data_IF_490406958523
#
_entry.id   IF_490406958523
#
_cell.length_a   1.000
_cell.length_b   1.000
_cell.length_c   1.000
_cell.angle_alpha   90.00
_cell.angle_beta   90.00
_cell.angle_gamma   90.00
#
_symmetry.space_group_name_H-M   'P 1'
#
loop_
_entity.id
_entity.type
_entity.pdbx_description
1 polymer ?
#
# COMPACT_ATOMS: atom_id res chain seq x y z
N UNK A 1 42.73 -24.59 -45.78
CA UNK A 1 41.39 -25.23 -46.94
C UNK A 1 40.87 -26.36 -46.00
N UNK A 2 41.61 -27.52 -45.24
CA UNK A 2 41.13 -28.60 -44.04
C UNK A 2 40.50 -27.90 -43.11
N UNK A 3 41.56 -27.28 -42.40
CA UNK A 3 40.76 -25.95 -41.20
C UNK A 3 39.78 -25.55 -41.53
N UNK A 4 39.51 -25.17 -42.17
CA UNK A 4 38.23 -23.90 -42.62
C UNK A 4 37.38 -24.96 -43.19
N UNK A 5 37.42 -25.85 -43.92
CA UNK A 5 36.40 -27.21 -44.24
C UNK A 5 35.54 -27.64 -42.68
N UNK A 6 36.68 -27.92 -41.83
CA UNK A 6 36.21 -28.15 -40.32
C UNK A 6 36.02 -27.62 -39.44
N UNK A 7 36.05 -25.96 -39.56
CA UNK A 7 35.53 -25.40 -38.74
C UNK A 7 34.12 -25.21 -39.41
N UNK A 8 33.95 -25.17 -40.65
CA UNK A 8 32.64 -24.82 -41.27
C UNK A 8 31.64 -25.46 -41.19
N UNK A 9 32.06 -27.32 -41.04
CA UNK A 9 31.05 -28.50 -40.35
C UNK A 9 30.53 -28.40 -38.97
N UNK A 10 31.86 -28.06 -38.36
CA UNK A 10 31.80 -27.83 -36.96
C UNK A 10 30.60 -26.90 -36.38
N UNK A 11 30.33 -25.76 -37.48
CA UNK A 11 29.69 -24.27 -37.23
C UNK A 11 28.24 -24.75 -37.35
N UNK A 12 28.24 -25.98 -38.90
CA UNK A 12 26.92 -26.59 -38.81
C UNK A 12 26.21 -27.54 -38.40
N UNK A 13 27.12 -28.12 -37.61
CA UNK A 13 27.03 -29.37 -36.51
C UNK A 13 26.02 -28.35 -34.94
N UNK A 14 27.24 -27.16 -34.89
CA UNK A 14 26.23 -26.25 -33.68
C UNK A 14 25.15 -25.57 -33.87
N UNK A 15 24.90 -25.19 -35.17
CA UNK A 15 23.94 -25.06 -35.57
C UNK A 15 22.47 -25.34 -35.49
N UNK A 16 22.36 -26.67 -35.98
CA UNK A 16 21.09 -27.74 -36.36
C UNK A 16 21.16 -28.03 -34.95
N UNK A 17 21.88 -28.43 -33.69
CA UNK A 17 21.83 -28.58 -32.42
C UNK A 17 21.36 -27.67 -31.82
N UNK A 18 21.72 -26.39 -32.17
CA UNK A 18 20.73 -25.39 -31.64
C UNK A 18 19.23 -25.03 -32.41
N UNK A 19 19.21 -25.24 -33.23
CA UNK A 19 17.42 -25.05 -33.69
C UNK A 19 16.97 -26.93 -33.36
N UNK A 20 17.44 -27.65 -32.99
CA UNK A 20 17.08 -29.24 -32.54
C UNK A 20 16.43 -28.92 -30.83
N UNK A 21 17.64 -28.48 -30.00
CA UNK A 21 17.26 -28.04 -28.62
C UNK A 21 15.76 -26.70 -28.85
N UNK A 22 15.65 -26.03 -29.39
CA UNK A 22 14.76 -24.92 -29.40
C UNK A 22 13.07 -25.57 -30.24
N UNK A 23 12.97 -26.57 -30.90
CA UNK A 23 12.05 -27.14 -31.55
C UNK A 23 11.38 -28.49 -30.54
N UNK A 24 12.59 -29.15 -29.85
CA UNK A 24 12.23 -29.98 -28.82
C UNK A 24 11.72 -28.75 -27.43
N UNK A 25 12.47 -27.63 -27.15
CA UNK A 25 11.73 -26.77 -26.03
C UNK A 25 10.12 -26.58 -26.53
N UNK A 26 10.35 -25.96 -27.61
CA UNK A 26 8.44 -25.64 -27.78
C UNK A 26 7.50 -27.11 -28.11
N UNK A 27 8.17 -28.06 -28.50
CA UNK A 27 7.15 -29.38 -28.52
C UNK A 27 7.18 -29.87 -26.88
N UNK A 28 8.07 -29.74 -25.90
CA UNK A 28 7.82 -30.13 -24.24
C UNK A 28 6.27 -28.75 -23.82
N UNK A 29 6.28 -28.12 -24.09
CA UNK A 29 5.73 -27.06 -23.99
C UNK A 29 4.15 -27.18 -24.50
N UNK A 30 4.04 -27.51 -25.71
CA UNK A 30 2.74 -27.62 -26.57
C UNK A 30 2.59 -29.35 -25.97
N UNK A 31 3.46 -30.04 -25.22
CA UNK A 31 3.19 -31.48 -24.82
C UNK A 31 2.39 -31.10 -23.21
N UNK A 32 2.92 -30.61 -22.90
CA UNK A 32 2.24 -30.07 -21.12
C UNK A 32 1.27 -29.42 -21.06
N UNK A 33 0.42 -28.39 -22.20
CA UNK A 33 -0.73 -27.67 -22.68
C UNK A 33 -1.56 -28.90 -23.19
N UNK A 34 -0.92 -29.93 -23.69
CA UNK A 34 -2.21 -30.86 -24.62
C UNK A 34 -2.36 -31.53 -23.05
N UNK A 35 -1.65 -31.91 -22.28
CA UNK A 35 -1.93 -32.84 -21.37
C UNK A 35 -2.25 -32.40 -20.19
N UNK A 36 -2.47 -30.85 -20.27
CA UNK A 36 -2.99 -30.21 -19.06
C UNK A 36 -1.91 -30.52 -17.45
N UNK A 37 -0.82 -30.62 -18.02
CA UNK A 37 0.30 -31.02 -17.19
C UNK A 37 1.25 -29.70 -16.27
N UNK A 38 0.58 -28.50 -15.89
CA UNK A 38 0.87 -27.04 -15.24
C UNK A 38 2.18 -27.63 -14.34
N UNK A 39 2.47 -29.13 -13.76
CA UNK A 39 3.66 -29.01 -12.92
C UNK A 39 4.77 -28.87 -14.38
N UNK A 40 4.99 -29.69 -15.20
CA UNK A 40 5.83 -29.49 -15.99
C UNK A 40 5.72 -28.18 -17.08
N UNK A 41 4.84 -27.80 -17.27
CA UNK A 41 5.07 -26.02 -18.19
C UNK A 41 5.43 -25.21 -16.58
N UNK A 42 5.65 -25.24 -15.56
CA UNK A 42 5.82 -24.58 -14.90
C UNK A 42 7.68 -24.85 -14.77
N UNK A 43 7.93 -25.59 -14.68
CA UNK A 43 9.53 -26.34 -15.26
C UNK A 43 10.02 -25.53 -16.50
N UNK A 44 9.14 -25.68 -17.00
CA UNK A 44 9.68 -25.19 -18.78
C UNK A 44 9.33 -23.46 -18.96
N UNK A 45 8.45 -22.63 -18.29
CA UNK A 45 8.45 -21.15 -18.20
C UNK A 45 9.13 -20.64 -17.58
N UNK A 46 9.94 -21.47 -16.15
CA UNK A 46 10.79 -20.73 -15.00
C UNK A 46 11.52 -21.89 -14.89
N UNK A 47 12.37 -22.02 -15.96
CA UNK A 47 13.30 -22.92 -15.29
C UNK A 47 14.88 -22.58 -14.39
N UNK A 48 14.78 -21.53 -14.60
CA UNK A 48 15.73 -20.72 -13.59
C UNK A 48 15.60 -20.68 -12.39
N UNK A 49 13.64 -20.55 -11.81
CA UNK A 49 13.40 -20.83 -10.49
C UNK A 49 13.21 -22.00 -10.53
N UNK A 50 12.74 -23.15 -10.61
CA UNK A 50 12.85 -24.38 -10.81
C UNK A 50 14.13 -25.40 -10.43
N UNK A 51 15.04 -25.05 -11.17
CA UNK A 51 16.45 -25.37 -10.72
C UNK A 51 17.04 -24.98 -9.08
N UNK A 52 17.03 -23.75 -9.11
CA UNK A 52 17.30 -22.94 -8.01
C UNK A 52 16.23 -23.45 -6.34
N UNK A 53 15.27 -23.41 -6.62
CA UNK A 53 14.19 -23.74 -5.54
C UNK A 53 13.93 -25.17 -5.14
N UNK A 54 13.78 -25.86 -6.21
CA UNK A 54 13.02 -27.35 -6.29
C UNK A 54 14.10 -28.03 -6.22
N UNK A 55 15.13 -28.17 -7.31
CA UNK A 55 16.52 -29.29 -7.38
C UNK A 55 17.28 -28.61 -6.39
N UNK A 56 17.50 -27.90 -6.36
CA UNK A 56 18.71 -26.75 -5.73
C UNK A 56 20.12 -27.14 -6.29
N UNK A 57 20.36 -26.70 -7.73
CA UNK A 57 21.03 -26.79 -8.77
C UNK A 57 21.31 -25.43 -9.21
N UNK A 58 22.38 -25.46 -10.00
CA UNK A 58 23.32 -24.17 -10.73
C UNK A 58 22.31 -24.34 -12.22
N UNK A 59 21.70 -23.43 -12.36
CA UNK A 59 21.27 -23.50 -13.67
C UNK A 59 22.10 -22.93 -14.47
N UNK A 60 22.38 -23.47 -16.11
CA UNK A 60 23.02 -23.02 -16.93
C UNK A 60 22.45 -22.89 -17.80
N UNK A 61 22.92 -21.47 -18.90
CA UNK A 61 22.06 -20.93 -19.38
C UNK A 61 22.05 -21.37 -21.12
N UNK A 62 21.03 -22.60 -21.28
CA UNK A 62 20.33 -22.42 -22.48
C UNK A 62 19.00 -22.31 -21.85
N UNK A 63 18.58 -21.38 -21.47
CA UNK A 63 17.23 -20.90 -21.38
C UNK A 63 16.33 -20.30 -22.87
N UNK A 64 15.50 -20.65 -22.98
CA UNK A 64 14.64 -20.94 -24.71
C UNK A 64 13.29 -20.06 -24.49
N UNK A 65 12.98 -19.82 -22.72
CA UNK A 65 11.80 -19.13 -23.01
C UNK A 65 11.83 -17.95 -23.45
N UNK A 66 12.09 -17.25 -23.97
CA UNK A 66 12.62 -16.06 -25.00
C UNK A 66 11.56 -16.58 -26.17
N UNK A 67 11.39 -17.85 -26.51
CA UNK A 67 10.60 -18.48 -27.78
C UNK A 67 9.30 -18.26 -27.29
N UNK A 68 8.75 -18.59 -26.42
CA UNK A 68 7.41 -18.11 -26.19
C UNK A 68 7.19 -16.54 -25.25
N UNK A 69 7.58 -15.91 -25.49
CA UNK A 69 7.50 -14.78 -24.68
C UNK A 69 6.01 -13.48 -25.71
N UNK A 70 5.86 -14.22 -26.88
CA UNK A 70 4.37 -13.27 -27.37
C UNK A 70 3.03 -14.02 -26.70
N UNK A 71 3.63 -15.13 -26.87
CA UNK A 71 2.41 -16.31 -25.81
C UNK A 71 2.26 -16.21 -24.46
N UNK A 72 3.56 -15.64 -24.13
CA UNK A 72 3.22 -15.81 -22.34
C UNK A 72 1.64 -14.81 -21.85
N UNK A 73 0.99 -14.13 -21.79
CA UNK A 73 -0.44 -13.42 -21.16
C UNK A 73 -1.29 -14.71 -21.27
N UNK A 74 -0.94 -15.60 -22.69
CA UNK A 74 -2.12 -16.68 -23.01
C UNK A 74 -1.31 -17.93 -21.58
N UNK A 75 0.12 -18.07 -21.20
CA UNK A 75 0.20 -18.90 -20.60
C UNK A 75 -0.07 -18.67 -19.30
N UNK A 76 0.19 -17.74 -19.39
CA UNK A 76 -0.46 -16.77 -17.35
C UNK A 76 -1.53 -16.81 -17.49
N UNK A 77 -2.59 -16.61 -18.13
CA UNK A 77 -4.13 -17.22 -18.23
C UNK A 77 -4.26 -18.28 -17.74
N UNK A 78 -3.65 -19.17 -18.28
CA UNK A 78 -4.09 -20.59 -18.36
C UNK A 78 -3.34 -21.20 -16.99
N UNK A 79 -2.49 -20.86 -16.89
CA UNK A 79 -1.72 -21.51 -15.29
C UNK A 79 -2.38 -20.63 -13.98
N UNK A 80 -3.00 -19.36 -14.10
CA UNK A 80 -3.71 -18.97 -13.14
C UNK A 80 -4.79 -19.31 -12.97
N UNK A 81 -5.53 -20.50 -13.40
CA UNK A 81 -7.16 -20.91 -13.30
C UNK A 81 -6.89 -21.83 -11.60
N UNK A 82 -5.81 -22.71 -12.04
CA UNK A 82 -5.32 -23.71 -10.69
C UNK A 82 -4.46 -23.15 -9.60
N UNK A 83 -3.82 -22.03 -10.47
CA UNK A 83 -2.75 -21.26 -8.95
C UNK A 83 -3.89 -20.36 -8.23
N UNK A 84 -4.65 -19.46 -8.63
CA UNK A 84 -5.63 -19.12 -8.18
C UNK A 84 -6.60 -20.07 -6.91
N UNK A 85 -6.87 -20.85 -7.87
CA UNK A 85 -8.21 -21.53 -6.74
C UNK A 85 -6.94 -22.13 -5.36
N UNK A 86 -5.57 -22.52 -5.66
CA UNK A 86 -5.28 -22.81 -4.45
C UNK A 86 -4.43 -21.85 -3.56
N UNK A 87 -4.45 -20.44 -4.45
CA UNK A 87 -4.34 -19.45 -3.64
C UNK A 87 -5.73 -19.00 -3.09
N UNK A 88 -6.82 -19.32 -3.31
CA UNK A 88 -8.18 -18.81 -2.65
C UNK A 88 -8.30 -19.81 -1.14
N UNK A 89 -7.73 -20.56 -1.44
CA UNK A 89 -7.71 -21.64 -0.40
C UNK A 89 -6.73 -21.50 0.82
N UNK A 90 -5.40 -21.26 0.68
CA UNK A 90 -4.28 -20.96 1.71
C UNK A 90 -4.59 -19.23 2.08
N UNK A 91 -4.89 -18.56 1.05
CA UNK A 91 -4.68 -16.91 1.57
C UNK A 91 -6.36 -16.73 0.93
N UNK A 92 -7.64 -16.89 1.58
CA UNK A 92 -9.06 -16.38 1.73
C UNK A 92 -9.02 -15.31 2.08
N UNK A 93 -7.97 -14.47 2.64
CA UNK A 93 -8.53 -13.01 2.31
C UNK A 93 -7.86 -12.03 1.36
N UNK A 94 -7.35 -12.65 0.51
CA UNK A 94 -7.02 -12.25 -1.17
C UNK A 94 -8.20 -12.43 -2.11
N UNK A 95 -7.92 -11.28 -2.86
CA UNK A 95 -8.75 -11.39 -3.94
C UNK A 95 -8.10 -11.23 -5.21
N UNK A 96 -8.57 -12.33 -6.21
CA UNK A 96 -7.31 -11.67 -7.66
C UNK A 96 -8.31 -11.18 -8.94
N UNK A 97 -7.42 -9.94 -8.89
CA UNK A 97 -8.44 -9.67 -10.84
C UNK A 97 -7.70 -9.39 -11.63
N UNK A 98 -8.21 -10.36 -12.59
CA UNK A 98 -7.62 -9.88 -14.11
C UNK A 98 -7.82 -8.71 -14.54
N UNK A 99 -6.99 -8.02 -14.73
CA UNK A 99 -7.50 -6.65 -15.17
C UNK A 99 -6.26 -6.42 -17.10
N UNK A 100 -6.25 -7.67 -17.09
CA UNK A 100 -5.57 -7.75 -18.54
C UNK A 100 -4.76 -9.43 -18.82
N UNK A 101 -4.98 -9.80 -19.59
CA UNK A 101 -4.68 -11.25 -20.46
C UNK A 101 -3.53 -11.87 -19.26
N UNK A 102 -3.71 -12.64 -18.83
CA UNK A 102 -2.53 -12.99 -17.30
C UNK A 102 -1.64 -12.46 -16.28
N UNK A 103 -2.66 -11.29 -16.20
CA UNK A 103 -2.39 -10.03 -15.01
C UNK A 103 -3.10 -10.04 -14.34
N UNK A 104 -2.84 -10.22 -12.75
CA UNK A 104 -3.81 -9.89 -12.14
C UNK A 104 -3.24 -9.28 -11.07
N UNK A 105 -4.28 -8.33 -10.44
CA UNK A 105 -4.00 -7.47 -9.24
C UNK A 105 -4.69 -7.82 -8.03
N UNK A 106 -3.81 -7.92 -6.62
CA UNK A 106 -4.26 -8.46 -5.86
C UNK A 106 -4.87 -7.47 -4.73
N UNK A 107 -6.59 -7.14 -4.62
CA UNK A 107 -6.95 -6.94 -2.89
C UNK A 107 -6.63 -7.47 -1.96
N UNK A 108 -6.51 -6.73 -1.03
CA UNK A 108 -7.06 -7.44 0.69
C UNK A 108 -8.20 -7.14 0.97
N UNK A 109 -9.06 -8.76 1.11
CA UNK A 109 -9.88 -8.32 1.74
C UNK A 109 -10.99 -7.78 1.07
N UNK A 110 -12.63 -7.76 1.78
CA UNK A 110 -13.52 -7.31 0.79
C UNK A 110 -14.31 -6.45 1.68
N UNK A 111 -13.39 -5.34 2.32
CA UNK A 111 -14.48 -4.56 3.25
C UNK A 111 -14.29 -3.12 2.82
N UNK A 112 -15.35 -2.49 3.14
CA UNK A 112 -15.51 -0.95 2.13
C UNK A 112 -14.05 -0.13 1.73
N UNK A 113 -13.37 -0.29 1.88
CA UNK A 113 -11.65 0.11 1.34
C UNK A 113 -10.98 -0.48 1.04
N UNK A 114 -11.37 -1.84 0.63
CA UNK A 114 -10.06 -2.63 0.28
C UNK A 114 -9.42 -2.25 -1.27
N UNK A 115 -8.23 -2.27 -1.03
CA UNK A 115 -7.23 -1.70 -1.56
C UNK A 115 -6.17 -2.38 -2.53
N UNK A 116 -6.03 -1.58 -3.24
CA UNK A 116 -4.66 -2.69 -4.82
C UNK A 116 -3.86 -2.77 -3.51
N UNK A 117 -3.28 -4.18 -3.31
CA UNK A 117 -2.46 -4.60 -2.49
C UNK A 117 -0.96 -5.01 -2.99
N UNK A 118 -1.47 -5.29 -4.48
CA UNK A 118 -0.05 -5.53 -5.15
C UNK A 118 -0.59 -6.18 -6.52
N UNK A 119 0.12 -7.10 -6.86
CA UNK A 119 0.27 -8.21 -8.24
C UNK A 119 0.69 -9.64 -7.97
N UNK A 120 -0.20 -10.72 -8.79
CA UNK A 120 0.03 -12.10 -8.49
C UNK A 120 1.22 -12.43 -10.18
N UNK A 121 2.72 -12.78 -9.70
CA UNK A 121 3.49 -12.98 -10.95
C UNK A 121 2.80 -14.40 -10.72
N UNK A 122 2.41 -15.27 -11.78
CA UNK A 122 1.52 -16.69 -12.34
C UNK A 122 3.20 -17.04 -12.02
N UNK A 123 4.10 -16.52 -13.68
CA UNK A 123 4.94 -17.72 -13.87
C UNK A 123 6.08 -17.80 -12.66
N UNK A 124 6.49 -17.02 -11.79
CA UNK A 124 6.92 -16.95 -10.09
C UNK A 124 6.37 -17.49 -8.97
N UNK A 125 5.63 -17.78 -9.09
CA UNK A 125 3.72 -17.93 -8.35
C UNK A 125 4.60 -17.20 -7.16
N UNK A 126 4.60 -16.03 -7.10
CA UNK A 126 4.50 -15.02 -6.07
C UNK A 126 3.91 -13.94 -6.38
N UNK A 127 3.50 -13.68 -4.69
CA UNK A 127 3.03 -12.07 -4.95
C UNK A 127 4.01 -10.71 -4.88
N UNK A 128 3.96 -10.28 -5.60
CA UNK A 128 4.66 -8.63 -5.68
C UNK A 128 3.76 -7.68 -4.67
N UNK A 129 3.77 -7.32 -4.01
CA UNK A 129 3.62 -6.79 -3.09
C UNK A 129 3.12 -4.79 -3.11
N UNK A 130 2.70 -4.25 -2.91
CA UNK A 130 3.22 -2.62 -2.87
C UNK A 130 4.01 -2.11 -1.98
N UNK A 131 4.74 -2.13 -2.37
CA UNK A 131 5.72 -1.74 -0.95
C UNK A 131 5.18 -0.55 0.12
N UNK A 132 4.59 0.27 -0.22
CA UNK A 132 4.06 1.04 0.76
C UNK A 132 3.02 0.37 1.54
N UNK A 133 2.08 -0.18 1.14
CA UNK A 133 0.94 -0.79 1.76
C UNK A 133 1.31 -2.23 2.46
N UNK A 134 2.28 -3.03 2.15
CA UNK A 134 3.11 -3.78 3.05
C UNK A 134 4.48 -2.95 3.75
N UNK A 135 4.59 -1.67 3.97
CA UNK A 135 5.20 -1.61 4.68
C UNK A 135 4.40 -1.19 6.09
N UNK A 136 3.44 -0.81 5.73
CA UNK A 136 2.27 -0.15 6.89
C UNK A 136 1.54 -1.73 7.24
N UNK A 137 1.09 -2.45 7.39
CA UNK A 137 1.11 -3.54 7.22
C UNK A 137 2.14 -4.22 8.16
N UNK A 138 3.46 -4.15 8.23
CA UNK A 138 4.76 -4.71 8.58
C UNK A 138 4.43 -3.98 10.02
N UNK A 139 4.62 -2.83 10.18
CA UNK A 139 4.13 -1.48 10.93
C UNK A 139 3.37 -1.73 12.07
N UNK A 140 2.05 -2.10 11.56
CA UNK A 140 1.03 -2.30 12.10
C UNK A 140 1.01 -3.32 12.88
N UNK A 141 2.00 -4.52 12.48
CA UNK A 141 1.92 -5.36 13.76
C UNK A 141 3.25 -5.02 14.75
N UNK A 142 4.06 -4.59 14.09
CA UNK A 142 5.26 -4.42 15.28
C UNK A 142 4.32 -3.40 16.13
N UNK A 143 3.63 -2.77 16.21
CA UNK A 143 2.96 -1.42 16.55
C UNK A 143 2.05 -2.38 17.80
N UNK A 144 1.45 -3.43 17.51
CA UNK A 144 0.45 -4.27 18.02
C UNK A 144 1.05 -4.26 19.50
N UNK A 145 2.42 -5.01 19.65
CA UNK A 145 3.14 -5.11 20.58
C UNK A 145 3.14 -4.38 21.67
N UNK A 146 2.79 -2.70 21.10
CA UNK A 146 3.10 -1.70 22.22
C UNK A 146 1.38 -1.33 22.24
N UNK A 147 0.01 -2.08 22.06
CA UNK A 147 -1.71 -1.91 21.80
C UNK A 147 -1.57 -0.38 21.10
N UNK A 148 -0.83 -0.09 20.12
CA UNK A 148 -0.47 0.97 19.56
C UNK A 148 -1.45 0.77 17.71
N UNK A 149 -2.28 1.25 17.52
CA UNK A 149 -1.87 1.56 15.78
C UNK A 149 -0.56 2.21 15.03
N UNK A 150 -1.15 2.41 14.01
CA UNK A 150 -0.32 3.36 13.12
C UNK A 150 -0.16 4.21 13.17
N UNK A 151 -1.38 4.85 13.41
CA UNK A 151 -2.04 6.79 13.14
C UNK A 151 -2.17 7.08 14.58
N UNK A 152 -1.87 6.30 15.66
CA UNK A 152 -2.14 6.69 16.99
C UNK A 152 -1.91 7.71 17.37
N UNK A 153 -0.64 8.40 17.05
CA UNK A 153 0.19 9.32 17.92
C UNK A 153 -0.46 10.30 17.18
N UNK A 154 -0.68 10.24 15.54
CA UNK A 154 -1.04 11.28 14.86
C UNK A 154 -2.49 11.87 15.09
N UNK A 155 -3.61 10.56 15.35
CA UNK A 155 -4.65 10.96 15.26
C UNK A 155 -5.05 11.81 16.78
N UNK A 156 -4.28 11.59 17.93
CA UNK A 156 -3.99 12.20 19.25
C UNK A 156 -3.53 13.73 19.12
N UNK A 157 -2.52 14.06 17.97
CA UNK A 157 -2.30 15.70 17.51
C UNK A 157 -3.10 16.39 16.82
N UNK A 158 -3.48 15.80 16.04
CA UNK A 158 -4.85 16.25 15.45
C UNK A 158 -6.19 16.43 16.02
N UNK A 159 -6.37 15.41 17.19
CA UNK A 159 -7.48 15.84 17.91
C UNK A 159 -7.14 17.15 19.01
N UNK A 160 -6.03 16.78 19.17
CA UNK A 160 -5.70 18.09 19.95
C UNK A 160 -5.76 19.57 19.39
N UNK A 161 -5.68 20.07 18.15
CA UNK A 161 -5.37 20.92 17.31
C UNK A 161 -6.84 21.17 17.02
N UNK A 162 -7.68 20.17 16.71
CA UNK A 162 -8.72 20.61 16.89
C UNK A 162 -10.05 21.02 17.77
N UNK A 163 -9.42 20.88 19.12
CA UNK A 163 -10.09 20.99 20.47
C UNK A 163 -9.70 22.62 20.58
N UNK A 164 -8.10 22.49 20.40
CA UNK A 164 -8.05 24.13 20.52
C UNK A 164 -8.81 25.70 19.84
N UNK A 165 -8.99 24.84 18.35
CA UNK A 165 -9.79 25.73 17.28
C UNK A 165 -11.45 25.65 17.78
N UNK A 166 -11.70 24.54 18.40
CA UNK A 166 -13.06 24.11 18.95
C UNK A 166 -13.58 25.00 19.97
N UNK A 167 -12.78 24.93 21.14
CA UNK A 167 -12.60 26.62 22.33
C UNK A 167 -12.01 27.85 21.84
N UNK A 168 -11.58 27.74 20.31
CA UNK A 168 -11.56 29.40 19.79
C UNK A 168 -12.95 29.91 19.56
N UNK A 169 -13.66 28.58 18.77
CA UNK A 169 -14.61 28.80 18.33
C UNK A 169 -16.09 29.24 19.00
N UNK A 170 -15.86 28.16 20.34
CA UNK A 170 -17.50 28.51 21.03
C UNK A 170 -17.01 29.62 22.28
N UNK A 171 -15.64 30.21 22.13
CA UNK A 171 -15.48 31.74 23.34
C UNK A 171 -15.93 32.97 22.36
N UNK A 172 -16.53 32.75 21.14
CA UNK A 172 -17.31 33.84 20.39
C UNK A 172 -17.93 34.93 21.29
N UNK A 173 -19.04 34.28 21.90
CA UNK A 173 -19.78 35.11 22.69
C UNK A 173 -19.31 35.62 24.17
N UNK A 174 -18.56 35.02 24.36
CA UNK A 174 -17.45 35.44 25.23
C UNK A 174 -16.66 36.78 24.46
N UNK A 175 -16.45 36.64 23.75
CA UNK A 175 -15.44 37.28 22.96
C UNK A 175 -16.29 38.49 22.55
N UNK A 176 -17.61 38.75 22.53
CA UNK A 176 -18.83 39.94 21.78
C UNK A 176 -19.08 40.62 22.68
N UNK A 177 -19.28 39.44 24.02
CA UNK A 177 -19.65 40.29 25.46
C UNK A 177 -18.67 41.17 25.86
N UNK A 178 -17.20 40.80 25.84
CA UNK A 178 -16.48 41.57 26.62
C UNK A 178 -16.08 43.21 25.64
N UNK A 179 -16.01 42.78 24.13
CA UNK A 179 -16.17 43.48 23.01
C UNK A 179 -17.21 44.77 23.69
N UNK A 180 -18.34 44.37 23.56
CA UNK A 180 -19.41 45.53 24.09
C UNK A 180 -19.21 45.94 24.96
N UNK A 181 -18.75 45.37 26.40
CA UNK A 181 -18.12 45.92 27.87
C UNK A 181 -17.10 46.66 27.49
N UNK A 182 -15.57 46.73 26.17
CA UNK A 182 -14.98 47.82 26.15
C UNK A 182 -15.40 48.99 25.68
N UNK A 183 -16.34 48.84 24.56
CA UNK A 183 -17.10 49.94 23.87
C UNK A 183 -17.50 50.48 24.98
N UNK A 184 -18.10 50.55 25.74
CA UNK A 184 -18.76 51.36 26.79
C UNK A 184 -18.00 51.77 27.83
N UNK A 185 -17.08 51.11 28.12
CA UNK A 185 -15.69 51.86 28.92
C UNK A 185 -14.94 52.74 27.82
N UNK A 186 -14.74 52.81 26.92
CA UNK A 186 -14.18 53.78 26.08
C UNK A 186 -15.17 54.59 25.73
N UNK A 187 -16.58 54.46 25.74
CA UNK A 187 -17.49 56.22 25.61
C UNK A 187 -17.57 56.59 26.63
N UNK A 188 -17.39 55.68 28.10
CA UNK A 188 -17.69 56.51 29.36
C UNK A 188 -16.23 57.54 29.49
N UNK A 189 -15.49 57.09 29.24
CA UNK A 189 -14.34 57.64 28.97
C UNK A 189 -14.15 59.22 28.00
N UNK A 190 -14.80 58.98 26.80
CA UNK A 190 -15.26 59.91 25.92
C UNK A 190 -15.94 61.13 26.55
N UNK A 191 -16.97 60.82 27.53
CA UNK A 191 -17.92 61.30 28.08
C UNK A 191 -17.57 62.56 29.44
N UNK A 192 -16.87 61.60 30.39
CA UNK A 192 -15.86 61.95 31.36
C UNK A 192 -14.95 63.36 31.15
N UNK A 193 -14.07 63.75 30.02
CA UNK A 193 -13.62 64.49 29.46
C UNK A 193 -12.75 65.52 30.23
N UNK A 194 -13.14 65.84 31.83
CA UNK A 194 -13.41 66.73 32.43
C UNK A 194 -12.31 66.43 33.21
N UNK A 195 -11.06 67.33 33.17
CA UNK A 195 -9.70 67.06 34.78
C UNK A 195 -8.46 65.91 35.12
N UNK A 196 -7.90 65.26 33.79
CA UNK A 196 -7.03 64.60 33.88
C UNK A 196 -7.04 64.06 32.52
N UNK A 197 -5.40 64.85 31.81
CA UNK A 197 -5.39 64.84 30.36
C UNK A 197 -4.22 63.54 30.19
N UNK A 198 -3.48 63.21 31.03
CA UNK A 198 -2.32 61.82 30.57
C UNK A 198 -2.70 60.59 31.19
N UNK A 199 -3.46 60.29 31.86
CA UNK A 199 -3.88 58.71 32.37
C UNK A 199 -4.62 58.18 31.31
N UNK A 200 -5.88 59.34 31.15
CA UNK A 200 -6.50 58.88 30.33
C UNK A 200 -7.00 58.65 28.82
N UNK A 201 -5.40 58.45 28.18
CA UNK A 201 -4.56 58.53 27.32
C UNK A 201 -4.18 57.21 27.44
N UNK A 202 -3.60 57.02 28.56
CA UNK A 202 -3.01 55.52 28.41
C UNK A 202 -3.76 54.47 28.69
N UNK A 203 -5.09 55.10 29.36
CA UNK A 203 -6.11 54.10 29.09
C UNK A 203 -7.17 53.37 28.18
N UNK A 204 -7.26 54.93 27.59
CA UNK A 204 -8.16 54.70 26.38
C UNK A 204 -6.86 54.01 25.86
N UNK A 205 -5.60 53.65 25.41
CA UNK A 205 -4.81 53.06 24.22
C UNK A 205 -4.93 51.63 24.83
N UNK A 206 -5.04 51.31 25.99
CA UNK A 206 -5.02 50.30 26.39
C UNK A 206 -5.96 49.49 25.99
N UNK A 207 -7.52 50.13 26.50
CA UNK A 207 -8.49 49.07 25.87
C UNK A 207 -8.46 49.37 24.14
N UNK A 208 -8.00 49.92 23.42
CA UNK A 208 -8.28 50.22 22.14
C UNK A 208 -7.11 48.36 21.50
N UNK A 209 -6.03 48.67 22.48
CA UNK A 209 -4.94 47.57 22.54
C UNK A 209 -5.69 45.98 22.43
N UNK A 210 -6.62 46.34 23.73
CA UNK A 210 -7.74 44.94 24.06
C UNK A 210 -8.50 44.36 22.80
N UNK A 211 -9.16 45.47 22.40
CA UNK A 211 -10.42 45.35 20.85
C UNK A 211 -9.76 44.74 19.94
N UNK A 212 -8.08 45.50 19.31
CA UNK A 212 -6.93 44.94 17.99
C UNK A 212 -7.32 43.71 18.73
N UNK A 213 -6.89 43.18 20.09
CA UNK A 213 -6.63 41.57 20.13
C UNK A 213 -8.08 40.74 20.09
N UNK A 214 -8.85 41.31 20.49
CA UNK A 214 -10.10 40.57 20.07
C UNK A 214 -10.71 40.55 18.59
N UNK A 215 -9.99 41.55 17.86
CA UNK A 215 -10.24 41.20 16.48
C UNK A 215 -9.68 40.77 15.72
N UNK A 216 -8.62 40.54 16.53
CA UNK A 216 -7.32 38.96 15.58
C UNK A 216 -7.77 38.06 16.18
N UNK A 217 -8.23 37.50 17.42
CA UNK A 217 -8.91 36.33 17.65
C UNK A 217 -10.40 36.15 16.56
N UNK A 218 -11.03 36.79 16.26
CA UNK A 218 -12.27 37.02 15.43
C UNK A 218 -12.03 36.10 14.28
N UNK A 219 -11.10 36.74 13.88
CA UNK A 219 -10.29 36.79 12.49
C UNK A 219 -9.76 35.05 12.44
N UNK A 220 -8.88 34.70 13.39
CA UNK A 220 -8.39 33.42 13.56
C UNK A 220 -9.52 32.31 13.77
N UNK A 221 -10.59 32.87 14.43
CA UNK A 221 -11.67 32.44 14.79
C UNK A 221 -12.93 31.41 13.34
N UNK A 222 -13.24 32.54 12.79
CA UNK A 222 -13.70 32.39 11.08
C UNK A 222 -12.45 31.79 10.40
N UNK A 223 -10.89 31.86 10.76
CA UNK A 223 -10.37 30.62 9.85
C UNK A 223 -10.88 29.31 10.16
N UNK A 224 -10.78 28.83 12.02
CA UNK A 224 -10.85 27.73 12.33
C UNK A 224 -11.58 26.38 11.96
N UNK A 225 -12.73 27.84 11.47
CA UNK A 225 -14.04 26.36 11.00
C UNK A 225 -13.68 25.56 9.97
N UNK A 226 -12.85 26.20 8.66
CA UNK A 226 -12.36 25.45 7.76
C UNK A 226 -11.38 24.46 7.83
N UNK A 227 -10.36 24.98 8.74
CA UNK A 227 -9.53 24.08 9.26
C UNK A 227 -10.00 23.33 9.94
N UNK A 228 -10.92 23.33 11.23
CA UNK A 228 -11.36 22.20 11.91
C UNK A 228 -12.07 21.14 11.35
N UNK A 229 -12.91 21.45 9.95
CA UNK A 229 -13.15 20.74 8.74
C UNK A 229 -12.29 19.63 8.36
N UNK A 230 -11.23 19.96 8.29
CA UNK A 230 -9.98 19.11 7.81
C UNK A 230 -9.70 18.43 8.36
N UNK A 231 -9.11 18.96 9.79
CA UNK A 231 -8.44 17.94 10.80
C UNK A 231 -9.33 17.08 11.12
N UNK A 232 -10.98 17.31 11.34
CA UNK A 232 -11.91 15.68 11.38
C UNK A 232 -11.72 15.24 10.16
N UNK A 233 -11.54 15.85 8.82
CA UNK A 233 -11.23 14.69 7.66
C UNK A 233 -10.39 13.88 8.11
N UNK A 234 -9.37 14.48 8.10
CA UNK A 234 -7.98 13.68 7.98
C UNK A 234 -7.83 12.38 9.17
N UNK A 235 -8.34 13.04 10.32
CA UNK A 235 -8.39 12.39 11.44
C UNK A 235 -9.67 11.03 11.17
N UNK A 236 -10.64 11.14 10.71
CA UNK A 236 -11.49 10.45 9.79
C UNK A 236 -11.01 9.51 9.23
N UNK A 237 -9.91 9.73 7.91
CA UNK A 237 -9.27 9.11 7.15
C UNK A 237 -8.35 8.04 7.45
N UNK A 238 -7.29 9.10 9.04
CA UNK A 238 -6.40 7.52 9.43
C UNK A 238 -7.27 6.79 10.52
N UNK A 239 -8.03 6.86 11.40
CA UNK A 239 -8.78 6.16 11.95
C UNK A 239 -9.20 4.73 11.17
N UNK A 240 -9.56 5.50 9.83
CA UNK A 240 -10.45 4.27 8.85
C UNK A 240 -8.98 3.43 8.06
N UNK A 241 -8.26 4.06 7.88
CA UNK A 241 -6.56 3.09 7.93
C UNK A 241 -6.67 2.33 8.89
N UNK A 242 -6.49 2.52 10.21
CA UNK A 242 -6.25 1.74 11.23
C UNK A 242 -7.38 0.94 11.43
N UNK A 243 -8.65 1.01 10.92
CA UNK A 243 -9.24 0.03 10.93
C UNK A 243 -9.05 -1.58 9.60
N UNK A 244 -9.36 -0.91 8.86
CA UNK A 244 -8.83 -1.58 7.83
C UNK A 244 -7.42 -2.70 7.93
N UNK A 245 -6.19 -1.96 8.02
CA UNK A 245 -4.91 -3.01 8.53
C UNK A 245 -4.97 -3.37 9.91
N UNK A 246 -6.41 -3.14 10.70
CA UNK A 246 -6.93 -3.75 11.88
C UNK A 246 -7.61 -5.46 11.34
N UNK A 247 -8.35 -5.51 10.09
CA UNK A 247 -8.87 -6.41 9.51
C UNK A 247 -8.17 -7.36 8.75
N UNK A 248 -6.99 -6.67 8.31
CA UNK A 248 -5.55 -7.37 7.29
C UNK A 248 -5.10 -8.26 8.33
N UNK A 249 -4.57 -7.29 9.79
CA UNK A 249 -3.86 -8.44 10.14
C UNK A 249 -4.51 -9.78 10.97
N UNK A 250 -6.09 -9.19 11.63
CA UNK A 250 -6.58 -10.37 11.94
C UNK A 250 -6.72 -11.47 10.91
N UNK A 251 -7.28 -11.35 9.28
CA UNK A 251 -6.96 -12.21 8.35
C UNK A 251 -6.22 -12.82 8.31
N UNK A 252 -4.66 -12.67 8.80
CA UNK A 252 -3.16 -12.97 8.53
C UNK A 252 -3.05 -13.88 9.40
N UNK A 253 -3.75 -13.47 10.86
CA UNK A 253 -3.97 -14.21 12.11
C UNK A 253 -3.94 -15.32 12.20
N UNK A 254 -5.68 -15.33 11.22
CA UNK A 254 -6.63 -16.24 11.59
C UNK A 254 -5.94 -17.26 10.54
N UNK A 255 -4.96 -17.36 9.54
CA UNK A 255 -4.24 -18.02 8.64
C UNK A 255 -3.15 -18.75 9.25
N UNK A 256 -2.36 -17.75 9.23
CA UNK A 256 -0.64 -18.00 9.79
C UNK A 256 -0.43 -18.07 10.86
N UNK A 257 -1.73 -17.55 12.05
CA UNK A 257 -1.00 -16.77 13.03
C UNK A 257 -0.16 -15.91 13.85
N UNK A 258 0.51 -15.75 13.27
CA UNK A 258 1.59 -14.59 13.06
C UNK A 258 2.28 -13.83 11.65
N UNK A 259 2.66 -12.89 11.82
CA UNK A 259 3.12 -12.38 10.52
C UNK A 259 4.47 -12.80 9.69
N UNK A 260 5.40 -13.36 10.88
CA UNK A 260 6.63 -14.50 10.35
C UNK A 260 6.01 -15.33 9.61
N UNK A 261 5.06 -16.16 10.08
CA UNK A 261 4.86 -17.41 9.42
C UNK A 261 4.01 -16.61 8.40
N UNK A 262 3.20 -15.46 7.87
CA UNK A 262 2.78 -15.58 6.60
C UNK A 262 3.98 -14.91 5.60
N UNK A 263 4.81 -14.19 5.84
CA UNK A 263 6.30 -14.29 5.60
C UNK A 263 6.79 -15.23 4.90
N UNK A 264 6.92 -16.43 6.02
CA UNK A 264 7.86 -17.55 5.95
C UNK A 264 6.98 -18.12 4.61
N UNK A 265 5.72 -18.23 4.27
CA UNK A 265 5.14 -19.07 3.24
C UNK A 265 5.02 -18.35 2.05
N UNK A 266 4.86 -16.97 2.18
CA UNK A 266 4.85 -16.05 0.48
C UNK A 266 6.41 -16.66 0.19
N UNK A 267 7.43 -16.68 0.88
CA UNK A 267 8.67 -16.82 0.41
C UNK A 267 8.49 -18.54 -0.09
N UNK A 268 8.29 -18.71 0.12
CA UNK A 268 8.30 -20.64 0.09
C UNK A 268 7.06 -21.26 -0.99
N UNK A 269 6.17 -19.64 -1.55
CA UNK A 269 5.34 -19.98 -2.23
C UNK A 269 5.35 -21.15 -3.82
N UNK A 270 6.24 -20.51 -4.52
CA UNK A 270 6.68 -21.47 -5.54
C UNK A 270 6.82 -22.83 -5.40
N UNK A 271 7.46 -23.19 -4.04
CA UNK A 271 7.92 -24.35 -3.75
C UNK A 271 6.62 -25.15 -3.50
N UNK A 272 6.18 -24.59 -2.52
CA UNK A 272 4.71 -25.16 -1.77
C UNK A 272 3.45 -25.96 -3.12
N UNK A 273 3.20 -24.71 -3.87
CA UNK A 273 2.74 -24.79 -4.45
C UNK A 273 2.70 -25.94 -6.23
N UNK A 274 4.13 -25.87 -6.28
CA UNK A 274 4.86 -26.67 -7.17
C UNK A 274 4.61 -28.57 -6.86
N UNK A 275 5.12 -28.71 -5.16
CA UNK A 275 4.69 -29.57 -4.46
C UNK A 275 2.88 -30.28 -4.51
N UNK A 276 2.06 -29.00 -4.29
CA UNK A 276 1.16 -29.28 -4.62
C UNK A 276 0.70 -29.61 -5.61
N UNK A 277 0.84 -29.77 -6.36
CA UNK A 277 0.72 -29.96 -8.06
C UNK A 277 0.99 -31.59 -8.39
N UNK A 278 2.40 -31.90 -7.93
CA UNK A 278 2.66 -33.68 -7.78
C UNK A 278 2.10 -34.69 -7.57
N UNK A 279 0.83 -34.09 -6.70
CA UNK A 279 -0.34 -35.04 -5.93
C UNK A 279 -1.54 -34.50 -6.01
#
# INVERSE_FOLDING_TARGET
MEEEILQQQNNFDELAAKLTRKSQFLSKVSKALSEKNDYDLFTLVNPQAYHQLIKKERFQTNDFTNLIDDIYPEICHYLSQNLIKYLNEKYPFFIFQEIDLGKFKIHFGNWWDSRDFGELDVINVKFNFDPDEFDKLVKAFELEEQDKNLNSDKIKELSQRSNSLQELIENQEKRDLKKDELHKQLKEIEDNRSLFSSHSHEEKQALIDELTKIADEDDRANEAYSELEKLKQQSLELSKEDTVLSYEKNAIKKVFHDFKTFNDHNENLYVNYLNFLKH
#
